data_IF_205716078298
#
_entry.id   IF_205716078298
#
_cell.length_a   1.000
_cell.length_b   1.000
_cell.length_c   1.000
_cell.angle_alpha   90.00
_cell.angle_beta   90.00
_cell.angle_gamma   90.00
#
_symmetry.space_group_name_H-M   'P 1'
#
loop_
_entity.id
_entity.type
_entity.pdbx_description
1 polymer ?
#
# COMPACT_ATOMS: atom_id res chain seq x y z
N UNK A 1 10.35 0.83 -8.90
CA UNK A 1 8.48 1.31 -8.10
C UNK A 1 8.09 0.43 -9.59
N UNK A 2 7.08 0.56 -8.82
CA UNK A 2 6.07 -0.43 -10.39
C UNK A 2 4.54 0.29 -10.10
N UNK A 3 4.42 0.51 -11.62
CA UNK A 3 3.34 1.35 -12.05
C UNK A 3 1.93 0.61 -11.59
N UNK A 4 1.08 1.09 -11.30
CA UNK A 4 -0.07 0.84 -10.50
C UNK A 4 -1.24 1.58 -11.70
N UNK A 5 -2.46 0.82 -11.85
CA UNK A 5 -3.00 1.55 -13.19
C UNK A 5 -4.29 1.72 -12.61
N UNK A 6 -4.95 2.22 -12.76
CA UNK A 6 -6.46 2.67 -12.40
C UNK A 6 -7.02 1.76 -12.98
N UNK A 7 -7.45 2.03 -14.87
CA UNK A 7 -8.12 1.28 -15.54
C UNK A 7 -7.57 0.36 -16.64
N UNK A 8 -7.71 -1.08 -15.99
CA UNK A 8 -6.64 -2.12 -16.96
C UNK A 8 -7.58 -2.11 -18.44
N UNK A 9 -8.83 -1.81 -18.49
CA UNK A 9 -9.60 -1.97 -19.76
C UNK A 9 -8.11 -1.12 -20.93
N UNK A 10 -7.63 0.05 -20.36
CA UNK A 10 -6.73 0.73 -21.39
C UNK A 10 -5.87 -0.27 -21.94
N UNK A 11 -4.65 -0.77 -20.95
CA UNK A 11 -4.23 -2.12 -21.12
C UNK A 11 -4.20 -2.51 -22.24
N UNK A 12 -5.46 -3.26 -22.10
CA UNK A 12 -6.26 -4.45 -22.66
C UNK A 12 -6.71 -4.02 -24.38
N UNK A 13 -7.16 -3.34 -24.52
CA UNK A 13 -7.83 -2.41 -25.77
C UNK A 13 -6.38 -1.48 -25.84
N UNK A 14 -5.13 -1.72 -26.00
CA UNK A 14 -4.06 -0.61 -26.20
C UNK A 14 -3.55 -2.08 -27.30
N UNK A 15 -3.28 -2.98 -26.20
CA UNK A 15 -2.80 -4.33 -26.98
C UNK A 15 -3.85 -4.89 -27.93
N UNK A 16 -5.52 -4.95 -27.59
CA UNK A 16 -5.89 -5.71 -28.96
C UNK A 16 -6.07 -4.25 -29.85
N UNK A 17 -5.73 -3.66 -29.85
CA UNK A 17 -5.68 -2.19 -31.37
C UNK A 17 -3.96 -2.62 -31.81
N UNK A 18 -3.19 -3.13 -31.39
CA UNK A 18 -2.23 -3.40 -31.84
C UNK A 18 -1.77 -5.11 -32.51
N UNK A 19 -3.11 -5.54 -32.77
CA UNK A 19 -3.42 -7.07 -33.01
C UNK A 19 -3.13 -8.20 -32.08
N UNK A 20 -3.17 -8.16 -31.05
CA UNK A 20 -3.18 -8.61 -29.75
C UNK A 20 -4.72 -9.61 -29.43
N UNK A 21 -5.12 -10.47 -30.03
CA UNK A 21 -6.44 -11.07 -29.60
C UNK A 21 -6.93 -11.32 -28.32
N UNK A 22 -8.22 -11.08 -27.72
CA UNK A 22 -8.09 -11.09 -26.22
C UNK A 22 -8.22 -12.32 -26.00
N UNK A 23 -8.38 -13.80 -26.42
CA UNK A 23 -7.98 -15.05 -26.25
C UNK A 23 -6.67 -14.55 -25.96
N UNK A 24 -5.46 -14.33 -27.01
CA UNK A 24 -4.11 -13.98 -26.36
C UNK A 24 -3.88 -13.64 -24.87
N UNK A 25 -4.22 -12.86 -24.56
CA UNK A 25 -4.16 -12.49 -23.50
C UNK A 25 -5.26 -13.40 -22.53
N UNK A 26 -5.70 -13.86 -22.21
CA UNK A 26 -6.70 -14.46 -21.86
C UNK A 26 -5.75 -16.00 -21.58
N UNK A 27 -5.09 -16.45 -22.22
CA UNK A 27 -4.48 -17.84 -22.15
C UNK A 27 -3.40 -17.84 -21.65
N UNK A 28 -2.64 -16.36 -21.89
CA UNK A 28 -1.27 -15.93 -20.80
C UNK A 28 -1.94 -15.60 -19.79
N UNK A 29 -2.79 -15.39 -19.39
CA UNK A 29 -3.38 -14.70 -17.69
C UNK A 29 -3.46 -16.38 -17.13
N UNK A 30 -4.59 -17.40 -17.57
CA UNK A 30 -3.91 -18.40 -16.98
C UNK A 30 -3.60 -19.56 -17.08
N UNK A 31 -2.41 -19.59 -18.54
CA UNK A 31 -0.83 -20.16 -17.82
C UNK A 31 0.00 -19.15 -16.77
N UNK A 32 -0.22 -18.03 -16.53
CA UNK A 32 0.51 -17.54 -14.85
C UNK A 32 -0.39 -18.20 -13.84
N UNK A 33 -1.01 -18.04 -14.27
CA UNK A 33 -2.31 -18.64 -12.46
C UNK A 33 -1.56 -19.92 -12.48
N UNK A 34 -1.70 -20.93 -13.58
CA UNK A 34 -1.62 -22.53 -13.47
C UNK A 34 0.02 -22.19 -13.25
N UNK A 35 0.62 -21.74 -13.71
CA UNK A 35 2.45 -21.81 -12.99
C UNK A 35 2.30 -21.21 -11.55
N UNK A 36 1.44 -20.27 -11.19
CA UNK A 36 1.74 -19.76 -9.65
C UNK A 36 0.86 -20.63 -8.85
N UNK A 37 0.06 -21.33 -9.77
CA UNK A 37 -0.60 -23.28 -8.31
C UNK A 37 0.28 -24.12 -8.51
N UNK A 38 0.91 -24.62 -9.79
CA UNK A 38 1.93 -25.37 -9.53
C UNK A 38 3.21 -25.36 -8.84
N UNK A 39 3.52 -23.96 -8.49
CA UNK A 39 4.40 -23.88 -7.89
C UNK A 39 4.20 -23.72 -5.82
N UNK A 40 3.08 -23.13 -5.61
CA UNK A 40 2.53 -23.06 -4.11
C UNK A 40 2.29 -24.38 -3.90
N UNK A 41 1.67 -25.29 -5.12
CA UNK A 41 1.39 -26.87 -4.93
C UNK A 41 2.63 -27.76 -4.46
N UNK A 42 3.66 -28.06 -5.23
CA UNK A 42 5.23 -27.89 -4.94
C UNK A 42 5.38 -27.80 -3.65
N UNK A 43 5.07 -26.13 -3.04
CA UNK A 43 5.55 -25.97 -1.66
C UNK A 43 4.73 -26.75 -0.59
N UNK A 44 3.81 -27.15 -1.20
CA UNK A 44 2.58 -27.54 -0.11
C UNK A 44 2.87 -28.87 0.29
N UNK A 45 3.36 -29.33 -1.24
CA UNK A 45 3.69 -31.38 -0.98
C UNK A 45 4.49 -31.50 -0.29
N UNK A 46 5.44 -30.38 -0.43
CA UNK A 46 6.66 -30.41 0.65
C UNK A 46 6.85 -30.98 1.69
N UNK A 47 6.09 -29.07 2.01
CA UNK A 47 5.50 -29.14 3.76
C UNK A 47 4.89 -29.75 4.46
N UNK A 48 3.97 -30.33 3.76
CA UNK A 48 3.04 -31.44 4.51
C UNK A 48 3.32 -32.86 4.07
N UNK A 49 4.53 -33.27 3.25
CA UNK A 49 4.98 -34.21 3.31
C UNK A 49 3.70 -35.50 2.87
N UNK A 50 3.04 -34.83 1.81
CA UNK A 50 1.46 -35.53 1.10
C UNK A 50 1.91 -35.87 -0.66
N UNK A 51 1.31 -36.56 -0.96
CA UNK A 51 1.65 -37.40 -2.44
C UNK A 51 0.66 -36.46 -3.36
N UNK A 52 -0.32 -36.16 -3.51
CA UNK A 52 -1.29 -35.18 -4.35
C UNK A 52 -2.04 -34.10 -3.47
N UNK A 53 -1.95 -32.71 -3.97
CA UNK A 53 -2.12 -31.71 -3.84
C UNK A 53 -3.68 -31.40 -4.17
N UNK A 54 -4.79 -31.75 -3.18
CA UNK A 54 -6.24 -31.21 -4.12
C UNK A 54 -6.39 -29.92 -4.41
N UNK A 55 -6.78 -29.64 -5.06
CA UNK A 55 -7.22 -28.06 -6.01
C UNK A 55 -8.43 -27.84 -5.95
N UNK A 56 -9.23 -26.66 -5.99
CA UNK A 56 -10.39 -26.06 -6.20
C UNK A 56 -10.34 -25.01 -6.87
N UNK A 57 -11.28 -25.25 -7.94
CA UNK A 57 -11.71 -23.34 -8.87
C UNK A 57 -12.80 -23.20 -8.16
N UNK A 58 -13.20 -21.79 -7.94
CA UNK A 58 -14.36 -21.69 -7.83
C UNK A 58 -14.43 -20.37 -8.89
N UNK A 59 -16.31 -20.78 -9.68
CA UNK A 59 -15.82 -20.13 -11.05
C UNK A 59 -16.93 -19.34 -11.43
N UNK A 60 -17.38 -18.25 -11.67
CA UNK A 60 -18.58 -17.41 -12.23
C UNK A 60 -18.57 -17.45 -13.40
N UNK A 61 -19.28 -16.53 -14.45
CA UNK A 61 -19.24 -16.54 -15.89
C UNK A 61 -18.55 -15.55 -16.56
N UNK A 62 -18.10 -14.88 -16.11
CA UNK A 62 -17.42 -13.74 -16.51
C UNK A 62 -15.38 -13.99 -16.95
N UNK A 63 -14.67 -13.26 -17.45
CA UNK A 63 -13.37 -12.89 -18.10
C UNK A 63 -12.59 -13.79 -17.20
N UNK A 64 -12.62 -13.35 -15.70
CA UNK A 64 -12.18 -14.13 -14.60
C UNK A 64 -12.17 -15.26 -13.89
N UNK A 65 -13.71 -15.95 -14.65
CA UNK A 65 -13.86 -17.01 -14.82
C UNK A 65 -12.90 -17.73 -16.04
N UNK A 66 -12.91 -17.09 -17.04
CA UNK A 66 -12.37 -18.07 -18.40
C UNK A 66 -10.87 -18.25 -17.89
N UNK A 67 -10.31 -17.11 -17.07
CA UNK A 67 -8.51 -17.47 -16.93
C UNK A 67 -8.76 -18.78 -16.22
N UNK A 68 -9.30 -18.89 -14.83
CA UNK A 68 -9.99 -19.89 -14.18
C UNK A 68 -9.42 -21.11 -14.96
N UNK A 69 -10.42 -21.34 -16.36
CA UNK A 69 -10.61 -22.54 -17.10
C UNK A 69 -9.24 -23.08 -17.45
N UNK A 70 -8.83 -21.41 -18.24
CA UNK A 70 -7.53 -21.90 -18.86
C UNK A 70 -6.55 -22.25 -18.19
N UNK A 71 -6.14 -21.85 -16.59
CA UNK A 71 -5.38 -22.36 -15.96
C UNK A 71 -5.46 -24.07 -15.52
N UNK A 72 -7.03 -24.20 -15.42
CA UNK A 72 -8.07 -25.74 -15.04
C UNK A 72 -7.08 -26.95 -16.03
N UNK A 73 -7.54 -26.27 -17.49
CA UNK A 73 -6.75 -27.27 -18.51
C UNK A 73 -5.15 -27.39 -18.45
N UNK A 74 -4.75 -26.59 -17.52
CA UNK A 74 -3.39 -26.84 -17.44
C UNK A 74 -2.60 -27.58 -16.44
N UNK A 75 -3.43 -27.94 -15.31
CA UNK A 75 -3.42 -28.50 -13.87
C UNK A 75 -3.73 -30.34 -14.22
N UNK A 76 -3.08 -31.27 -13.30
CA UNK A 76 -3.59 -32.12 -12.81
C UNK A 76 -4.28 -32.20 -11.39
N UNK A 77 -5.12 -32.99 -11.77
CA UNK A 77 -6.04 -33.28 -10.12
C UNK A 77 -6.64 -31.94 -9.82
N UNK A 78 -7.07 -31.13 -10.49
CA UNK A 78 -8.01 -30.25 -9.87
C UNK A 78 -8.98 -30.19 -10.38
N UNK A 79 -10.02 -29.61 -9.27
CA UNK A 79 -11.84 -29.42 -9.67
C UNK A 79 -12.33 -28.66 -9.59
N UNK A 80 -13.30 -27.90 -10.29
CA UNK A 80 -13.99 -26.44 -10.27
C UNK A 80 -15.49 -27.10 -10.03
N UNK A 81 -15.85 -26.18 -9.17
CA UNK A 81 -17.27 -25.39 -8.78
C UNK A 81 -17.60 -24.24 -9.96
N UNK A 82 -19.26 -24.25 -10.27
CA UNK A 82 -19.91 -22.97 -10.79
C UNK A 82 -20.48 -22.42 -10.28
N UNK A 83 -20.41 -21.03 -9.61
CA UNK A 83 -21.32 -20.74 -8.75
C UNK A 83 -22.47 -19.75 -9.41
N UNK A 84 -22.92 -20.02 -10.44
CA UNK A 84 -24.01 -19.48 -11.37
C UNK A 84 -24.35 -18.55 -11.25
N UNK A 85 -23.44 -17.20 -12.30
CA UNK A 85 -23.32 -16.78 -12.87
C UNK A 85 -23.59 -16.58 -14.31
N UNK A 86 -24.02 -15.42 -15.17
CA UNK A 86 -24.22 -15.34 -16.29
C UNK A 86 -23.13 -15.63 -16.63
N UNK A 87 -22.95 -16.70 -17.95
CA UNK A 87 -21.60 -16.79 -18.80
C UNK A 87 -21.87 -15.99 -19.57
N UNK A 88 -20.35 -15.69 -20.41
CA UNK A 88 -20.06 -14.46 -21.25
C UNK A 88 -19.52 -15.63 -22.49
N UNK A 89 -19.53 -15.32 -23.91
CA UNK A 89 -19.59 -16.08 -25.17
C UNK A 89 -17.75 -16.69 -24.64
N UNK A 90 -16.60 -15.84 -24.32
CA UNK A 90 -15.25 -16.27 -23.52
C UNK A 90 -15.17 -17.74 -22.63
N UNK A 91 -16.09 -17.00 -21.73
CA UNK A 91 -16.01 -18.56 -20.95
C UNK A 91 -16.72 -19.78 -21.73
N UNK A 92 -18.09 -19.71 -22.29
CA UNK A 92 -18.50 -21.07 -23.09
C UNK A 92 -17.51 -21.78 -24.22
N UNK A 93 -16.55 -20.63 -24.75
CA UNK A 93 -15.46 -21.11 -25.74
C UNK A 93 -14.29 -22.05 -24.39
N UNK A 94 -13.88 -21.86 -23.25
CA UNK A 94 -12.91 -21.91 -22.91
C UNK A 94 -13.73 -23.40 -21.83
N UNK A 95 -14.78 -23.21 -21.50
CA UNK A 95 -15.74 -24.59 -20.92
C UNK A 95 -15.63 -25.76 -21.98
N UNK A 96 -16.26 -24.96 -23.48
CA UNK A 96 -16.36 -26.58 -24.48
C UNK A 96 -15.21 -27.35 -24.53
N UNK A 97 -13.67 -25.85 -24.65
CA UNK A 97 -12.45 -26.70 -24.62
C UNK A 97 -12.21 -27.87 -23.64
N UNK A 98 -12.50 -27.40 -22.32
CA UNK A 98 -12.30 -28.76 -21.35
C UNK A 98 -13.49 -29.55 -21.19
N UNK A 99 -14.47 -29.59 -21.99
CA UNK A 99 -15.81 -30.63 -22.12
C UNK A 99 -14.80 -31.40 -23.17
N UNK A 100 -14.41 -31.19 -24.01
CA UNK A 100 -13.30 -32.03 -25.00
C UNK A 100 -12.69 -32.82 -24.89
N UNK A 101 -11.88 -32.24 -23.25
CA UNK A 101 -10.91 -33.17 -22.44
C UNK A 101 -11.78 -33.86 -21.70
N UNK A 102 -12.87 -34.26 -21.93
CA UNK A 102 -13.37 -34.72 -20.58
C UNK A 102 -13.42 -34.58 -19.52
N UNK A 103 -12.93 -32.81 -18.87
CA UNK A 103 -13.35 -32.69 -17.83
C UNK A 103 -14.77 -33.00 -17.11
N UNK A 104 -15.23 -32.67 -15.59
CA UNK A 104 -16.07 -32.86 -14.88
C UNK A 104 -16.67 -31.88 -14.03
N UNK A 105 -16.95 -31.28 -13.99
CA UNK A 105 -17.25 -30.08 -13.04
C UNK A 105 -18.10 -30.77 -11.90
N UNK A 106 -18.19 -30.04 -10.74
CA UNK A 106 -18.51 -30.65 -9.23
C UNK A 106 -19.82 -30.02 -9.69
N UNK A 107 -20.79 -31.33 -9.42
CA UNK A 107 -22.35 -30.99 -9.62
C UNK A 107 -23.07 -30.64 -8.28
N UNK A 108 -22.23 -30.49 -7.38
CA UNK A 108 -22.96 -30.26 -5.78
C UNK A 108 -21.53 -29.54 -5.34
N UNK A 109 -21.98 -28.74 -4.39
CA UNK A 109 -20.98 -27.84 -3.49
C UNK A 109 -20.00 -28.93 -2.87
N UNK A 110 -18.65 -28.66 -2.52
CA UNK A 110 -17.60 -29.64 -2.10
C UNK A 110 -17.39 -28.94 -1.21
N UNK A 111 -16.76 -29.94 -0.30
CA UNK A 111 -17.11 -29.77 0.80
C UNK A 111 -15.16 -28.95 0.99
N UNK A 112 -15.32 -27.59 1.24
CA UNK A 112 -13.94 -26.89 1.34
C UNK A 112 -12.95 -27.29 1.80
N UNK A 113 -13.21 -27.82 3.39
CA UNK A 113 -11.94 -28.48 4.07
C UNK A 113 -11.42 -29.72 3.35
N UNK A 114 -11.70 -30.23 2.93
CA UNK A 114 -10.87 -31.26 1.75
C UNK A 114 -9.74 -30.71 0.97
N UNK A 115 -9.68 -29.11 0.45
CA UNK A 115 -8.76 -28.89 -0.39
C UNK A 115 -7.87 -28.75 0.11
N UNK A 116 -6.59 -28.03 -0.13
CA UNK A 116 -5.20 -27.26 0.24
C UNK A 116 -4.96 -26.28 -0.63
N UNK A 117 -5.60 -26.23 -1.72
CA UNK A 117 -5.45 -24.55 -2.33
C UNK A 117 -7.23 -24.46 -2.59
N UNK A 118 -7.57 -23.51 -2.96
CA UNK A 118 -8.76 -22.98 -3.40
C UNK A 118 -8.45 -21.50 -4.05
N UNK A 119 -8.69 -21.39 -5.64
CA UNK A 119 -9.03 -20.38 -6.24
C UNK A 119 -9.59 -20.09 -6.87
N UNK A 120 -10.25 -18.48 -6.14
CA UNK A 120 -11.00 -17.58 -6.71
C UNK A 120 -11.15 -17.24 -7.88
N UNK A 121 -11.88 -17.56 -8.84
CA UNK A 121 -12.36 -16.47 -10.14
C UNK A 121 -13.65 -16.59 -10.49
N UNK A 122 -14.33 -15.89 -9.47
CA UNK A 122 -16.05 -15.76 -9.18
C UNK A 122 -15.80 -14.41 -9.75
N UNK A 123 -15.56 -13.72 -9.38
CA UNK A 123 -15.56 -11.91 -10.09
C UNK A 123 -14.37 -11.43 -9.86
N UNK A 124 -14.31 -10.51 -10.81
CA UNK A 124 -13.28 -9.45 -11.20
C UNK A 124 -13.55 -7.75 -11.27
N UNK A 125 -12.74 -7.16 -11.49
CA UNK A 125 -12.60 -5.62 -11.49
C UNK A 125 -14.08 -5.36 -11.97
N UNK A 126 -14.98 -5.50 -12.99
CA UNK A 126 -15.98 -5.37 -13.43
C UNK A 126 -17.38 -5.91 -13.01
N UNK A 127 -17.38 -5.74 -12.11
CA UNK A 127 -18.37 -6.05 -10.50
C UNK A 127 -18.73 -5.44 -9.25
N UNK A 128 -19.55 -4.45 -9.58
CA UNK A 128 -19.42 -3.36 -8.62
C UNK A 128 -20.96 -3.69 -7.90
N UNK A 129 -21.38 -4.96 -8.06
CA UNK A 129 -23.10 -5.05 -7.08
C UNK A 129 -22.72 -6.10 -5.88
N UNK A 130 -23.75 -6.12 -4.95
CA UNK A 130 -24.05 -7.12 -3.46
C UNK A 130 -24.03 -8.36 -4.15
N UNK A 131 -23.17 -9.28 -3.42
CA UNK A 131 -23.46 -11.20 -4.09
C UNK A 131 -24.63 -11.48 -3.44
N UNK A 132 -25.79 -12.48 -4.34
CA UNK A 132 -26.39 -13.08 -3.97
C UNK A 132 -25.89 -13.85 -2.18
N UNK A 133 -27.11 -14.43 -1.59
CA UNK A 133 -26.92 -15.17 -0.31
C UNK A 133 -26.25 -16.55 -0.72
N UNK A 134 -26.55 -16.92 -1.44
CA UNK A 134 -25.59 -18.39 -2.00
C UNK A 134 -24.22 -18.25 -2.04
N UNK A 135 -23.60 -16.84 -2.80
CA UNK A 135 -21.69 -16.48 -3.40
C UNK A 135 -21.84 -16.16 -1.85
N UNK A 136 -22.15 -15.12 -1.04
CA UNK A 136 -22.02 -14.96 0.38
C UNK A 136 -21.53 -15.98 1.29
N UNK A 137 -22.55 -16.85 1.24
CA UNK A 137 -22.33 -17.99 2.21
C UNK A 137 -21.06 -18.80 1.94
N UNK A 138 -20.51 -19.43 0.33
CA UNK A 138 -19.92 -19.99 0.10
C UNK A 138 -18.77 -19.15 0.33
N UNK A 139 -18.16 -17.90 -0.22
CA UNK A 139 -16.92 -17.20 0.54
C UNK A 139 -16.79 -17.16 2.11
N UNK A 140 -17.68 -16.92 2.72
CA UNK A 140 -17.76 -17.39 4.02
C UNK A 140 -16.97 -18.58 4.45
N UNK A 141 -17.75 -19.69 4.43
CA UNK A 141 -17.56 -21.24 4.09
C UNK A 141 -15.48 -21.00 3.84
N UNK A 142 -15.11 -20.86 2.61
CA UNK A 142 -14.08 -20.73 1.79
C UNK A 142 -12.92 -19.95 3.12
N UNK A 143 -13.71 -18.94 3.72
CA UNK A 143 -12.49 -18.08 4.53
C UNK A 143 -12.38 -18.57 5.35
N UNK A 144 -13.47 -19.71 6.52
CA UNK A 144 -13.08 -20.57 7.13
C UNK A 144 -12.23 -21.50 6.89
N UNK A 145 -11.71 -21.98 5.35
CA UNK A 145 -11.12 -23.48 5.90
C UNK A 145 -9.94 -22.86 5.51
N UNK A 146 -8.95 -23.69 6.00
CA UNK A 146 -7.12 -23.99 5.60
C UNK A 146 -6.42 -24.11 4.55
N UNK A 147 -7.04 -23.82 3.84
CA UNK A 147 -6.51 -23.70 1.81
C UNK A 147 -5.67 -22.60 2.30
N UNK A 148 -4.95 -22.93 0.74
CA UNK A 148 -3.81 -21.59 0.64
C UNK A 148 -5.14 -21.21 -0.32
N UNK A 149 -5.40 -19.70 -0.22
CA UNK A 149 -6.49 -19.13 -0.64
C UNK A 149 -5.87 -18.14 -1.92
N UNK A 150 -6.00 -18.22 -3.28
CA UNK A 150 -5.80 -17.59 -4.24
C UNK A 150 -6.67 -16.72 -5.49
N UNK A 151 -6.34 -15.66 -5.28
CA UNK A 151 -7.33 -14.80 -5.87
C UNK A 151 -6.69 -14.64 -7.16
N UNK A 152 -7.66 -14.93 -8.46
CA UNK A 152 -7.46 -14.27 -9.69
C UNK A 152 -7.81 -13.19 -10.26
N UNK A 153 -6.99 -11.78 -10.69
CA UNK A 153 -6.96 -10.58 -10.50
C UNK A 153 -7.24 -10.04 -9.42
N UNK A 154 -8.66 -10.12 -8.95
CA UNK A 154 -8.37 -9.15 -7.34
C UNK A 154 -9.65 -10.34 -6.34
N UNK A 155 -9.27 -10.00 -5.14
CA UNK A 155 -10.68 -11.30 -4.06
C UNK A 155 -12.03 -10.60 -4.65
N UNK A 156 -13.13 -11.76 -4.76
CA UNK A 156 -14.70 -11.65 -5.10
C UNK A 156 -14.47 -10.29 -3.63
N UNK A 157 -15.94 -9.71 -4.45
CA UNK A 157 -16.72 -8.52 -3.78
C UNK A 157 -15.30 -7.91 -1.86
N UNK A 158 -14.13 -7.64 -3.33
CA UNK A 158 -12.94 -6.57 -2.92
C UNK A 158 -13.96 -5.12 -2.36
N UNK A 159 -13.84 -4.54 -1.55
CA UNK A 159 -14.92 -3.57 -0.96
C UNK A 159 -16.07 -3.90 -0.46
N UNK A 160 -16.50 -4.77 -0.09
CA UNK A 160 -18.17 -5.40 0.59
C UNK A 160 -17.52 -6.76 1.72
N UNK A 161 -18.61 -6.67 1.98
CA UNK A 161 -18.69 -8.07 3.08
C UNK A 161 -20.08 -8.92 2.84
N UNK A 162 -19.79 -10.35 2.71
CA UNK A 162 -18.16 -10.55 2.86
C UNK A 162 -17.23 -10.77 1.39
N UNK A 163 -16.18 -10.22 1.84
CA UNK A 163 -14.85 -10.71 0.72
C UNK A 163 -14.13 -11.92 0.88
N UNK A 164 -13.75 -12.38 -0.32
CA UNK A 164 -12.51 -13.45 -0.25
C UNK A 164 -11.36 -13.16 0.31
N UNK A 165 -10.60 -13.87 1.26
CA UNK A 165 -10.13 -13.34 1.85
C UNK A 165 -8.60 -14.50 1.20
N UNK A 166 -8.13 -13.88 0.50
CA UNK A 166 -6.90 -14.24 -0.39
C UNK A 166 -5.32 -13.88 0.17
N UNK A 167 -4.56 -15.69 0.80
CA UNK A 167 -3.37 -15.59 0.70
C UNK A 167 -2.16 -15.07 -0.05
N UNK A 168 -2.89 -14.78 -1.80
CA UNK A 168 -2.37 -14.07 -2.59
C UNK A 168 -3.15 -13.89 -3.46
N UNK A 169 -2.90 -12.46 -4.02
CA UNK A 169 -3.72 -12.08 -5.30
C UNK A 169 -3.05 -12.24 -6.63
N UNK A 170 -2.70 -13.01 -7.78
CA UNK A 170 -2.24 -12.57 -8.91
C UNK A 170 -2.77 -11.82 -9.63
N UNK A 171 -2.80 -10.18 -10.06
CA UNK A 171 -3.23 -9.54 -10.62
C UNK A 171 -3.14 -9.52 -12.34
N UNK A 172 -3.66 -9.45 -13.05
CA UNK A 172 -3.65 -9.75 -14.87
C UNK A 172 -3.05 -8.09 -15.42
N UNK A 173 -1.97 -8.92 -15.66
CA UNK A 173 -1.45 -7.61 -16.46
C UNK A 173 -0.69 -6.63 -15.50
N UNK A 174 -1.68 -5.54 -14.11
CA UNK A 174 -1.00 -4.78 -14.00
C UNK A 174 -1.37 -4.39 -12.56
N UNK A 175 -1.30 -3.59 -11.35
CA UNK A 175 -1.48 -3.46 -10.45
C UNK A 175 -2.23 -2.14 -10.27
N UNK A 176 -3.71 -2.71 -9.08
CA UNK A 176 -4.71 -1.79 -9.43
C UNK A 176 -4.86 -1.27 -8.14
N UNK A 177 -5.80 0.17 -8.03
CA UNK A 177 -5.77 0.83 -6.85
C UNK A 177 -6.07 0.58 -5.83
N UNK A 178 -7.38 -0.20 -6.30
CA UNK A 178 -8.52 -0.59 -5.11
C UNK A 178 -7.29 -1.80 -4.42
N UNK A 179 -6.39 -2.29 -4.96
CA UNK A 179 -5.68 -3.64 -4.11
C UNK A 179 -4.85 -2.72 -3.09
N UNK A 180 -4.81 -1.57 -3.17
CA UNK A 180 -3.89 -0.61 -1.69
C UNK A 180 -4.76 -0.03 -1.08
N UNK A 181 -6.14 0.15 -1.17
CA UNK A 181 -6.77 0.96 -0.28
C UNK A 181 -6.60 0.16 1.02
N UNK A 182 -6.96 0.75 2.29
CA UNK A 182 -6.62 0.62 3.40
C UNK A 182 -7.45 -0.93 3.53
N UNK A 183 -8.91 -0.76 3.58
CA UNK A 183 -9.76 -1.84 3.51
C UNK A 183 -9.33 -3.18 2.54
N UNK A 184 -8.65 -3.35 1.87
CA UNK A 184 -8.39 -4.62 1.17
C UNK A 184 -6.82 -5.09 1.65
N UNK A 185 -5.84 -4.30 2.36
CA UNK A 185 -5.14 -5.10 3.34
C UNK A 185 -5.09 -6.55 3.33
N UNK A 186 -6.67 -6.48 4.35
CA UNK A 186 -6.83 -7.89 5.20
C UNK A 186 -6.93 -9.03 4.17
N UNK A 187 -7.75 -8.76 2.88
CA UNK A 187 -8.11 -9.29 1.81
C UNK A 187 -7.32 -9.91 0.47
N UNK A 188 -6.19 -8.98 0.26
CA UNK A 188 -5.40 -9.14 -1.18
C UNK A 188 -4.37 -9.81 -0.70
N UNK A 189 -3.68 -10.33 0.57
CA UNK A 189 -2.53 -11.03 0.54
C UNK A 189 -1.04 -10.69 -0.29
N UNK A 190 -0.39 -11.55 -0.49
CA UNK A 190 0.71 -11.41 -1.97
C UNK A 190 0.53 -11.28 -3.23
N UNK A 191 0.46 -9.66 -3.17
CA UNK A 191 0.03 -9.53 -4.54
C UNK A 191 1.14 -9.97 -5.86
N UNK A 192 1.13 -10.48 -6.09
CA UNK A 192 1.53 -10.67 -7.79
C UNK A 192 1.15 -10.14 -8.81
N UNK A 193 2.11 -10.09 -9.95
CA UNK A 193 1.44 -9.55 -11.38
C UNK A 193 1.27 -10.81 -12.43
N UNK A 194 0.51 -11.22 -13.01
CA UNK A 194 0.42 -11.76 -14.29
C UNK A 194 0.92 -11.49 -15.51
N UNK A 195 2.24 -11.65 -16.23
CA UNK A 195 2.88 -11.39 -17.47
C UNK A 195 1.57 -11.71 -19.06
N UNK A 196 0.78 -10.80 -19.56
CA UNK A 196 -0.33 -11.10 -20.03
C UNK A 196 0.32 -11.25 -21.30
N UNK A 197 1.60 -11.60 -21.45
CA UNK A 197 2.26 -11.36 -23.25
C UNK A 197 2.99 -10.17 -23.65
N UNK A 198 2.39 -8.89 -23.02
CA UNK A 198 3.07 -7.69 -23.40
C UNK A 198 3.93 -6.88 -22.79
N UNK A 199 5.01 -6.83 -23.73
CA UNK A 199 5.99 -5.96 -23.19
C UNK A 199 5.58 -4.59 -22.40
N UNK A 200 5.49 -4.30 -20.86
CA UNK A 200 4.60 -3.31 -20.31
C UNK A 200 4.38 -1.99 -20.52
N UNK A 201 6.04 -1.67 -20.71
CA UNK A 201 5.89 -0.17 -21.30
C UNK A 201 5.71 0.14 -22.60
N UNK A 202 5.06 -0.45 -23.40
CA UNK A 202 4.60 0.28 -24.54
C UNK A 202 3.40 0.03 -24.55
N UNK A 203 2.17 -0.57 -23.54
CA UNK A 203 1.27 -0.89 -23.62
C UNK A 203 0.27 -0.21 -22.72
N UNK A 204 1.38 0.57 -21.79
CA UNK A 204 0.87 1.25 -20.52
C UNK A 204 0.32 2.31 -20.66
N UNK A 205 -0.80 2.63 -20.12
CA UNK A 205 -0.87 4.10 -20.17
C UNK A 205 -0.22 4.94 -19.28
N UNK A 206 0.32 6.18 -19.83
CA UNK A 206 1.62 6.83 -18.61
C UNK A 206 0.36 7.18 -17.20
N UNK A 207 1.16 5.89 -16.07
CA UNK A 207 0.47 6.12 -15.08
C UNK A 207 1.27 7.23 -14.26
N UNK A 208 0.55 7.78 -12.99
CA UNK A 208 0.98 8.55 -12.14
C UNK A 208 0.97 8.33 -10.75
N UNK A 209 0.68 7.00 -10.83
CA UNK A 209 0.44 6.25 -9.50
C UNK A 209 1.62 5.04 -9.35
N UNK A 210 2.87 4.45 -8.39
CA UNK A 210 3.06 3.76 -8.16
C UNK A 210 3.99 3.49 -6.96
N UNK A 211 3.78 1.73 -6.76
CA UNK A 211 4.55 0.97 -5.68
C UNK A 211 5.95 1.12 -5.22
N UNK A 212 6.20 1.69 -4.51
CA UNK A 212 7.37 1.76 -3.85
C UNK A 212 8.05 0.64 -3.65
N UNK A 213 8.94 0.11 -3.73
CA UNK A 213 9.80 -1.34 -3.32
C UNK A 213 10.78 -0.87 -2.53
N UNK A 214 11.41 -1.91 -2.31
CA UNK A 214 12.31 -1.88 -1.21
C UNK A 214 14.25 -1.03 -2.06
N UNK A 215 14.27 -1.23 -3.27
CA UNK A 215 15.62 -0.87 -4.48
C UNK A 215 15.10 0.57 -4.82
N UNK A 216 13.81 1.08 -4.16
CA UNK A 216 13.28 2.49 -4.20
C UNK A 216 13.95 3.51 -3.15
N UNK A 217 14.91 2.79 -2.31
CA UNK A 217 15.24 3.89 -0.91
C UNK A 217 16.49 4.27 -1.03
N UNK A 218 16.66 5.48 -1.11
CA UNK A 218 17.79 6.48 -1.16
C UNK A 218 18.17 6.58 -0.01
N UNK A 219 19.38 6.49 0.27
CA UNK A 219 20.27 6.23 1.71
C UNK A 219 21.34 7.98 1.71
N UNK A 220 21.55 8.47 2.37
CA UNK A 220 22.16 9.69 2.78
C UNK A 220 24.02 8.66 2.72
N UNK A 221 24.38 9.14 1.19
CA UNK A 221 25.93 8.69 1.95
C UNK A 221 26.82 9.85 2.15
N UNK A 222 27.56 9.17 3.14
CA UNK A 222 28.39 10.02 4.19
C UNK A 222 29.77 9.37 4.00
N UNK A 223 30.86 10.68 3.12
CA UNK A 223 31.98 11.15 2.93
C UNK A 223 32.55 10.40 3.84
N UNK A 224 33.90 9.85 4.18
CA UNK A 224 34.75 9.93 4.28
C UNK A 224 35.11 10.95 5.48
N UNK A 225 35.44 11.92 4.63
CA UNK A 225 35.73 13.29 5.45
C UNK A 225 34.78 14.50 5.51
N UNK A 226 33.56 13.87 5.79
CA UNK A 226 32.33 14.68 5.89
C UNK A 226 32.12 15.04 7.45
N UNK A 227 31.97 16.73 8.12
CA UNK A 227 31.08 16.78 9.17
C UNK A 227 30.08 16.91 9.47
N UNK A 228 29.12 16.80 10.73
CA UNK A 228 28.08 16.72 10.99
C UNK A 228 27.03 17.94 10.22
N UNK A 229 27.92 19.61 10.19
CA UNK A 229 27.07 20.09 9.33
C UNK A 229 26.58 19.89 8.04
N UNK A 230 27.52 19.24 7.24
CA UNK A 230 27.10 18.27 6.19
C UNK A 230 25.95 17.71 5.90
N UNK A 231 25.32 17.78 7.26
CA UNK A 231 24.15 16.22 7.50
C UNK A 231 22.69 17.12 7.79
N UNK A 232 22.61 17.98 8.36
CA UNK A 232 21.72 19.28 8.26
C UNK A 232 21.75 19.57 9.48
N UNK A 233 20.88 20.36 10.28
CA UNK A 233 20.68 21.04 11.39
C UNK A 233 19.10 20.63 11.69
N UNK A 234 18.54 19.86 12.33
CA UNK A 234 16.87 19.64 12.49
C UNK A 234 16.37 20.11 13.66
N UNK A 235 15.19 20.67 13.50
CA UNK A 235 14.96 21.20 14.52
C UNK A 235 13.45 20.85 14.83
N UNK A 236 12.98 19.89 15.64
CA UNK A 236 11.81 19.44 16.17
C UNK A 236 10.98 20.38 17.34
N UNK A 237 10.21 20.80 17.10
CA UNK A 237 9.03 21.78 17.86
C UNK A 237 7.81 20.92 18.19
N UNK A 238 7.87 20.71 19.50
CA UNK A 238 6.76 19.32 19.88
C UNK A 238 7.06 19.25 21.57
N UNK A 239 6.37 18.63 22.20
CA UNK A 239 5.94 18.12 23.51
C UNK A 239 7.48 17.22 23.52
N UNK A 240 8.18 16.89 24.62
CA UNK A 240 9.46 16.04 25.21
C UNK A 240 9.35 14.86 24.89
N UNK A 241 8.41 14.05 24.80
CA UNK A 241 8.23 12.99 24.62
C UNK A 241 8.39 12.72 22.89
N UNK A 242 6.91 13.28 22.55
CA UNK A 242 7.11 13.43 20.79
C UNK A 242 8.36 13.75 20.05
N UNK A 243 8.66 14.90 20.81
CA UNK A 243 9.96 15.52 20.28
C UNK A 243 11.77 14.74 20.01
N UNK A 244 11.55 14.03 21.24
CA UNK A 244 12.08 12.89 21.75
C UNK A 244 12.25 12.05 20.27
N UNK A 245 11.34 11.43 20.55
CA UNK A 245 10.93 10.11 19.55
C UNK A 245 11.59 10.75 17.93
N UNK A 246 10.88 11.86 17.41
CA UNK A 246 10.93 12.64 16.45
C UNK A 246 12.49 12.53 16.01
N UNK A 247 13.24 13.11 17.09
CA UNK A 247 15.00 13.84 16.91
C UNK A 247 15.56 12.45 16.85
N UNK A 248 15.19 11.49 17.56
CA UNK A 248 16.41 9.96 17.48
C UNK A 248 15.65 9.42 16.03
N UNK A 249 14.72 9.77 15.58
CA UNK A 249 14.04 9.52 14.39
C UNK A 249 14.73 9.56 13.32
N UNK A 250 15.56 11.62 13.53
CA UNK A 250 16.10 12.45 12.94
C UNK A 250 17.58 12.13 12.50
N UNK A 251 18.11 11.37 13.72
CA UNK A 251 19.84 10.91 14.02
C UNK A 251 19.70 9.79 13.39
N UNK A 252 19.00 8.43 13.43
CA UNK A 252 19.30 7.35 13.38
C UNK A 252 18.76 7.16 11.73
N UNK A 253 18.56 7.98 10.94
CA UNK A 253 17.66 8.59 9.47
C UNK A 253 18.82 9.39 9.03
N UNK A 254 20.06 10.02 9.43
CA UNK A 254 20.92 10.85 8.64
C UNK A 254 21.34 11.80 9.65
N UNK A 255 20.90 12.88 10.43
CA UNK A 255 20.66 13.80 10.30
C UNK A 255 22.20 14.49 11.08
N UNK A 256 22.71 15.16 10.68
CA UNK A 256 24.15 15.99 11.25
C UNK A 256 23.63 15.91 13.00
N UNK A 257 23.13 16.63 13.13
CA UNK A 257 22.61 17.30 14.23
C UNK A 257 21.18 17.55 14.68
N UNK A 258 20.59 17.39 15.99
CA UNK A 258 19.53 17.73 16.10
C UNK A 258 18.95 18.52 17.37
N UNK A 259 18.02 19.79 17.13
CA UNK A 259 17.87 20.63 18.46
C UNK A 259 16.09 20.16 18.59
N UNK A 260 15.60 19.88 20.23
CA UNK A 260 14.36 19.82 19.99
C UNK A 260 13.97 21.36 21.45
N UNK A 261 13.05 21.90 20.45
CA UNK A 261 12.13 23.12 21.32
C UNK A 261 11.40 22.69 21.90
N UNK A 262 11.60 22.32 23.19
CA UNK A 262 10.75 21.68 24.40
C UNK A 262 10.87 21.77 25.77
N UNK A 263 10.20 21.59 26.99
CA UNK A 263 10.70 21.84 28.18
C UNK A 263 11.92 21.39 28.28
N UNK A 264 11.91 20.09 27.99
CA UNK A 264 13.00 18.96 28.71
C UNK A 264 12.90 17.99 27.43
N UNK A 265 14.35 17.01 27.54
CA UNK A 265 14.50 16.13 26.77
C UNK A 265 14.64 15.10 27.13
N UNK A 266 14.23 13.82 26.62
CA UNK A 266 14.63 11.97 27.31
C UNK A 266 15.75 11.69 27.25
N UNK A 267 16.42 12.69 25.76
CA UNK A 267 17.55 11.69 25.42
C UNK A 267 19.06 13.12 25.07
N UNK A 268 20.35 12.53 26.06
CA UNK A 268 21.39 13.56 25.50
C UNK A 268 21.75 13.88 24.47
N UNK A 269 21.21 12.90 23.75
CA UNK A 269 21.78 13.00 22.37
C UNK A 269 21.05 14.17 21.05
N UNK A 270 19.86 14.95 22.07
CA UNK A 270 18.97 16.08 21.24
C UNK A 270 19.94 17.34 22.07
N UNK A 271 20.42 18.47 21.16
CA UNK A 271 20.31 20.01 21.96
C UNK A 271 19.08 20.27 22.18
N UNK A 272 18.56 21.01 23.58
CA UNK A 272 17.72 21.67 24.03
C UNK A 272 17.85 22.62 23.79
N UNK A 273 16.82 23.02 23.21
CA UNK A 273 16.79 24.89 22.67
C UNK A 273 15.26 25.74 23.53
N UNK A 274 15.08 26.49 23.56
CA UNK A 274 13.91 27.60 23.84
C UNK A 274 13.27 28.20 22.46
N UNK A 275 14.06 28.53 21.47
CA UNK A 275 13.56 28.69 20.39
C UNK A 275 14.38 28.13 19.27
N UNK A 276 13.60 28.17 17.95
CA UNK A 276 14.39 28.18 16.82
C UNK A 276 15.22 28.95 16.39
N UNK A 277 16.44 28.68 16.04
CA UNK A 277 17.86 29.57 15.33
C UNK A 277 17.48 29.32 14.31
N UNK A 278 18.28 30.10 13.37
CA UNK A 278 18.69 30.53 12.09
C UNK A 278 19.32 29.72 11.12
N UNK A 279 19.96 28.53 11.69
CA UNK A 279 20.68 27.58 11.56
C UNK A 279 19.93 26.14 11.01
N UNK A 280 18.53 26.42 11.53
CA UNK A 280 17.91 25.23 10.73
C UNK A 280 17.93 25.09 9.22
N UNK A 281 18.11 23.15 9.35
CA UNK A 281 17.84 23.04 7.68
C UNK A 281 16.85 22.52 7.80
N UNK A 282 15.70 21.71 8.23
CA UNK A 282 14.48 21.66 8.25
C UNK A 282 13.90 21.58 9.56
N UNK A 283 12.62 21.53 9.57
CA UNK A 283 11.75 22.02 10.74
C UNK A 283 10.51 20.56 10.66
N UNK A 284 10.37 20.15 12.15
CA UNK A 284 9.02 19.21 12.35
C UNK A 284 8.57 19.52 13.61
N UNK A 285 7.44 19.71 13.34
CA UNK A 285 6.66 20.94 13.95
C UNK A 285 5.10 19.97 14.54
N UNK A 286 4.59 20.07 15.48
CA UNK A 286 3.44 20.26 15.79
C UNK A 286 2.67 18.91 16.64
N UNK A 287 3.88 17.44 17.10
CA UNK A 287 4.11 16.39 17.55
C UNK A 287 3.84 16.51 19.16
N UNK A 288 2.48 16.37 19.36
CA UNK A 288 1.72 16.40 20.80
C UNK A 288 1.85 18.09 21.76
N UNK A 289 2.15 19.29 20.34
CA UNK A 289 2.10 20.35 20.76
C UNK A 289 0.35 21.37 21.37
N UNK A 290 0.65 21.78 22.09
CA UNK A 290 -0.67 22.20 22.86
C UNK A 290 -0.85 23.87 22.34
N UNK A 291 0.28 24.35 22.51
CA UNK A 291 0.18 26.07 21.71
C UNK A 291 0.93 26.07 20.11
N UNK A 292 -0.01 26.52 19.25
CA UNK A 292 0.40 26.58 17.84
C UNK A 292 0.92 27.78 17.49
N UNK A 293 1.28 28.61 18.04
CA UNK A 293 1.91 30.13 17.69
C UNK A 293 2.96 29.93 17.00
N UNK A 294 3.92 28.95 17.16
CA UNK A 294 4.74 28.70 16.38
C UNK A 294 4.96 28.47 15.22
N UNK A 295 3.01 28.29 14.79
CA UNK A 295 2.96 28.34 13.27
C UNK A 295 3.10 29.55 12.38
N UNK A 296 2.98 30.62 13.04
CA UNK A 296 3.19 32.14 13.18
C UNK A 296 4.73 32.76 12.98
N UNK A 297 5.54 31.83 13.17
CA UNK A 297 7.16 31.77 13.42
C UNK A 297 7.84 32.44 12.05
N UNK A 298 8.43 33.43 11.37
CA UNK A 298 8.58 34.09 10.47
C UNK A 298 9.81 32.60 9.94
N UNK A 299 10.20 32.50 10.56
CA UNK A 299 11.60 31.60 9.99
C UNK A 299 11.20 30.37 9.63
N UNK A 300 9.41 29.76 9.87
CA UNK A 300 8.87 28.56 9.02
C UNK A 300 8.79 28.89 7.59
N UNK A 301 8.25 30.33 7.36
CA UNK A 301 8.54 31.18 5.96
C UNK A 301 9.21 30.17 5.29
N UNK A 302 10.88 30.17 5.61
CA UNK A 302 12.12 30.19 4.93
C UNK A 302 13.04 28.75 4.64
N UNK A 303 12.12 27.80 5.53
CA UNK A 303 12.64 27.13 6.34
C UNK A 303 11.98 25.58 5.63
N UNK A 304 12.25 24.60 5.28
CA UNK A 304 11.46 23.01 4.69
C UNK A 304 11.13 22.57 6.09
N UNK A 305 9.76 22.19 5.84
CA UNK A 305 8.96 21.54 6.81
C UNK A 305 8.35 20.35 6.75
N UNK A 306 8.24 19.68 8.33
CA UNK A 306 7.21 18.57 8.51
C UNK A 306 5.91 19.13 9.38
N UNK A 307 4.97 19.25 8.69
CA UNK A 307 3.67 19.40 9.55
C UNK A 307 2.89 18.05 10.08
N UNK A 308 2.76 18.45 11.34
CA UNK A 308 2.28 16.68 12.11
C UNK A 308 1.12 17.01 12.79
N UNK A 309 0.18 16.04 12.99
CA UNK A 309 -0.46 16.00 14.22
C UNK A 309 -1.92 17.24 14.90
N UNK A 310 -1.10 17.95 15.93
CA UNK A 310 -1.62 19.49 16.68
C UNK A 310 -1.92 20.41 15.39
N UNK A 311 -0.86 20.15 14.46
CA UNK A 311 -1.27 21.25 13.45
C UNK A 311 -2.12 21.33 12.48
N UNK A 312 -2.67 19.85 12.48
CA UNK A 312 -4.20 19.76 11.77
C UNK A 312 -5.59 20.63 12.60
N UNK A 313 -5.21 20.93 13.91
CA UNK A 313 -6.04 22.04 14.51
C UNK A 313 -6.12 23.27 13.93
N UNK A 314 -5.07 23.75 13.74
CA UNK A 314 -4.89 25.29 13.14
C UNK A 314 -5.10 25.53 11.71
N UNK A 315 -5.93 26.82 11.52
CA UNK A 315 -6.07 27.46 10.34
C UNK A 315 -4.65 27.96 9.81
N UNK A 316 -3.84 28.35 10.49
CA UNK A 316 -2.66 28.84 10.01
C UNK A 316 -1.79 27.87 9.48
N UNK A 317 -2.14 26.65 9.35
CA UNK A 317 -1.93 25.35 8.72
C UNK A 317 -1.80 26.00 6.84
N UNK A 318 -3.11 26.58 6.70
CA UNK A 318 -3.18 27.15 5.31
C UNK A 318 -2.44 27.59 4.39
N UNK A 319 -1.57 28.66 5.34
CA UNK A 319 -0.69 29.17 4.74
C UNK A 319 0.72 28.30 3.85
N UNK A 320 1.34 27.23 4.72
CA UNK A 320 2.21 26.05 4.62
C UNK A 320 1.90 25.45 3.21
N UNK A 321 0.20 25.36 2.65
CA UNK A 321 -0.06 24.32 2.07
C UNK A 321 0.15 24.30 0.37
N UNK A 322 0.36 25.93 -0.20
CA UNK A 322 1.07 25.91 -1.26
C UNK A 322 2.32 25.78 -1.65
N UNK A 323 3.16 25.40 -0.52
CA UNK A 323 4.72 25.44 -0.45
C UNK A 323 4.90 23.76 -0.95
N UNK A 324 5.92 23.99 -1.66
CA UNK A 324 6.51 22.61 -2.40
C UNK A 324 7.42 21.93 -1.85
N UNK A 325 8.28 22.58 -0.23
CA UNK A 325 9.10 22.07 0.43
C UNK A 325 8.27 21.63 1.44
N UNK A 326 7.39 21.96 1.83
CA UNK A 326 6.29 21.41 2.97
C UNK A 326 5.60 20.05 2.86
N UNK A 327 5.59 19.18 4.20
CA UNK A 327 5.50 17.79 4.15
C UNK A 327 4.35 17.55 4.98
N UNK A 328 3.42 16.82 5.19
CA UNK A 328 2.06 16.92 5.75
C UNK A 328 1.67 15.64 6.16
N UNK A 329 1.27 15.32 7.45
CA UNK A 329 1.71 14.04 7.51
C UNK A 329 0.12 13.22 8.60
N UNK A 330 -0.50 13.69 7.91
CA UNK A 330 -2.27 13.44 8.65
C UNK A 330 -2.61 12.06 8.58
N UNK A 331 -2.67 11.51 9.88
CA UNK A 331 -3.86 10.05 10.01
C UNK A 331 -5.32 10.54 9.18
N UNK A 332 -6.01 9.27 9.14
CA UNK A 332 -7.19 9.68 8.70
C UNK A 332 -8.55 10.67 9.25
N UNK A 333 -8.15 10.68 10.78
CA UNK A 333 -9.16 11.53 11.36
C UNK A 333 -8.29 13.37 10.71
N UNK A 334 -7.00 13.11 11.14
CA UNK A 334 -6.98 14.51 10.83
C UNK A 334 -6.94 15.14 9.49
N UNK A 335 -6.67 13.99 8.13
CA UNK A 335 -7.65 14.63 7.26
C UNK A 335 -8.37 15.13 7.13
N UNK A 336 -9.47 14.06 7.67
CA UNK A 336 -10.99 14.92 7.77
C UNK A 336 -10.93 16.27 8.04
N UNK A 337 -10.38 16.62 9.13
CA UNK A 337 -10.92 17.30 9.53
C UNK A 337 -9.77 18.62 8.79
N UNK A 338 -8.31 18.24 8.10
CA UNK A 338 -7.89 19.57 7.23
C UNK A 338 -8.63 19.52 5.62
N UNK A 339 -9.38 18.11 5.39
CA UNK A 339 -10.04 18.07 4.15
C UNK A 339 -11.63 19.21 4.53
N UNK A 340 -12.01 19.11 5.77
CA UNK A 340 -13.33 20.35 5.88
C UNK A 340 -12.64 21.52 5.69
N UNK A 341 -11.37 21.80 6.56
CA UNK A 341 -10.58 23.33 6.45
C UNK A 341 -10.21 23.57 4.92
N UNK A 342 -10.00 23.06 4.14
CA UNK A 342 -9.98 23.33 2.76
C UNK A 342 -10.48 23.29 1.81
N UNK A 343 -11.63 22.48 2.12
CA UNK A 343 -12.92 22.59 0.47
C UNK A 343 -14.42 22.54 1.49
N UNK A 344 -14.09 23.20 2.26
CA UNK A 344 -15.63 23.42 3.33
C UNK A 344 -16.71 22.15 2.51
N UNK A 345 -15.84 20.81 2.96
CA UNK A 345 -17.10 19.83 2.40
C UNK A 345 -16.73 18.59 3.62
N UNK A 346 -17.88 18.11 3.81
CA UNK A 346 -18.35 16.84 4.77
C UNK A 346 -17.38 15.45 4.45
N UNK A 347 -16.53 15.14 4.72
CA UNK A 347 -15.75 13.94 4.51
C UNK A 347 -15.99 13.03 6.02
N UNK A 348 -16.69 11.43 5.76
CA UNK A 348 -16.48 10.74 6.87
C UNK A 348 -15.79 9.71 6.49
N UNK A 349 -15.06 9.21 7.98
CA UNK A 349 -13.87 8.20 8.13
C UNK A 349 -14.09 7.06 6.56
N UNK A 350 -15.42 6.47 6.68
CA UNK A 350 -15.65 5.41 5.66
C UNK A 350 -15.75 5.58 4.18
N UNK A 351 -16.30 6.41 4.47
CA UNK A 351 -15.71 7.31 2.85
C UNK A 351 -14.35 7.70 2.51
N UNK A 352 -14.00 8.27 3.25
CA UNK A 352 -12.33 8.34 2.90
C UNK A 352 -11.39 7.00 2.34
N UNK A 353 -11.90 5.96 3.39
CA UNK A 353 -11.12 4.94 3.75
C UNK A 353 -11.26 4.03 2.56
N UNK A 354 -12.54 4.18 1.72
CA UNK A 354 -12.67 3.39 0.51
C UNK A 354 -12.73 4.03 -0.55
N UNK A 355 -11.89 5.19 -0.15
CA UNK A 355 -11.63 6.26 -1.84
C UNK A 355 -10.71 7.22 -1.67
N UNK A 356 -9.46 6.37 -0.76
CA UNK A 356 -8.07 7.36 -0.52
C UNK A 356 -7.46 7.61 -1.66
N UNK A 357 -7.13 7.02 -2.41
CA UNK A 357 -6.68 7.39 -3.49
C UNK A 357 -7.07 8.49 -4.10
N UNK A 358 -9.08 8.50 -4.63
CA UNK A 358 -9.63 10.04 -4.76
C UNK A 358 -9.25 11.00 -4.09
N UNK A 359 -9.51 11.05 -3.10
CA UNK A 359 -9.52 12.05 -2.28
C UNK A 359 -7.59 12.77 -1.65
N UNK A 360 -6.91 12.07 -1.97
CA UNK A 360 -5.27 12.46 -1.90
C UNK A 360 -5.34 13.23 -3.07
N UNK A 361 -5.54 12.72 -3.98
CA UNK A 361 -4.98 13.32 -5.40
C UNK A 361 -6.21 14.45 -5.52
N UNK A 362 -7.22 14.79 -5.35
CA UNK A 362 -8.31 15.88 -5.03
C UNK A 362 -7.33 17.08 -4.34
N UNK A 363 -6.76 16.42 -3.30
CA UNK A 363 -6.28 17.60 -2.26
C UNK A 363 -4.83 18.21 -2.77
N UNK A 364 -4.35 17.10 -3.75
CA UNK A 364 -2.90 17.13 -4.26
C UNK A 364 -2.71 18.24 -5.58
N UNK A 365 -3.91 18.21 -5.85
CA UNK A 365 -4.21 19.05 -7.56
C UNK A 365 -4.55 20.45 -6.89
N UNK A 366 -5.23 21.34 -5.52
CA UNK A 366 -5.15 22.06 -5.07
C UNK A 366 -3.97 22.71 -4.38
N UNK A 367 -2.98 21.69 -3.84
CA UNK A 367 -2.21 21.93 -3.47
C UNK A 367 -0.65 21.83 -3.41
N UNK A 368 0.16 22.49 -3.31
CA UNK A 368 1.02 22.02 -3.68
C UNK A 368 2.63 21.45 -2.79
N UNK A 369 2.15 21.26 -1.33
CA UNK A 369 2.73 20.14 -0.76
C UNK A 369 2.64 19.04 -0.79
N UNK A 370 3.50 18.16 0.13
CA UNK A 370 3.49 16.72 -0.27
C UNK A 370 2.51 16.03 0.98
N UNK A 371 1.48 15.78 0.33
CA UNK A 371 0.80 15.33 1.11
C UNK A 371 1.38 13.39 1.82
N UNK A 372 1.70 13.03 2.89
CA UNK A 372 1.41 11.41 3.65
C UNK A 372 0.59 11.18 4.09
N UNK A 373 -0.66 10.54 3.43
CA UNK A 373 -2.37 10.36 4.32
C UNK A 373 -1.49 8.51 5.21
N UNK A 374 -1.14 8.96 6.23
CA UNK A 374 -1.21 7.84 6.79
C UNK A 374 -2.28 6.69 7.01
N UNK A 375 -1.47 5.44 7.01
CA UNK A 375 -2.44 4.86 7.10
C UNK A 375 -1.76 3.09 6.85
N UNK A 376 -2.60 1.85 6.75
CA UNK A 376 -2.33 0.60 6.34
C UNK A 376 -1.22 0.52 5.18
N UNK A 377 -1.60 1.46 4.36
CA UNK A 377 -0.51 1.80 3.02
C UNK A 377 -0.52 3.13 3.01
N UNK A 378 0.33 3.65 3.43
CA UNK A 378 0.51 4.97 3.70
C UNK A 378 0.67 5.82 1.76
N UNK A 379 -0.21 6.46 1.95
CA UNK A 379 -0.47 7.03 0.42
C UNK A 379 0.87 8.21 0.29
N UNK A 380 1.57 8.67 -0.41
CA UNK A 380 2.39 9.84 -0.65
C UNK A 380 2.00 10.79 -2.03
N UNK A 381 1.75 11.79 -2.04
CA UNK A 381 1.25 12.48 -3.05
C UNK A 381 1.90 13.88 -3.22
N UNK A 382 2.44 14.73 -4.80
CA UNK A 382 2.73 15.81 -4.85
C UNK A 382 1.87 16.13 -6.22
N UNK A 383 1.26 17.24 -6.57
CA UNK A 383 0.63 17.00 -7.76
C UNK A 383 0.24 16.00 -8.15
N UNK A 384 0.65 15.66 -9.64
CA UNK A 384 0.04 14.84 -10.00
C UNK A 384 0.74 13.06 -10.23
N UNK A 385 1.48 12.80 -9.30
CA UNK A 385 2.72 12.00 -8.41
C UNK A 385 2.24 11.08 -7.47
N UNK A 386 1.86 10.11 -7.39
CA UNK A 386 1.35 9.51 -6.21
C UNK A 386 2.08 7.88 -6.12
N UNK A 387 2.36 8.01 -4.78
CA UNK A 387 3.22 6.99 -4.40
C UNK A 387 2.65 6.05 -3.28
N UNK A 388 2.45 4.68 -3.48
CA UNK A 388 2.52 3.90 -2.12
C UNK A 388 3.28 3.22 -1.97
N UNK A 389 3.14 2.98 -0.22
CA UNK A 389 3.90 1.79 0.54
C UNK A 389 3.08 0.79 1.27
N UNK A 390 3.26 -0.15 0.27
CA UNK A 390 2.58 -1.81 0.96
C UNK A 390 3.48 -2.89 1.47
N UNK A 391 4.37 -2.04 2.78
CA UNK A 391 5.50 -2.79 3.74
C UNK A 391 4.69 -2.90 4.97
N UNK A 392 3.91 -1.98 5.16
CA UNK A 392 3.92 -1.81 7.07
C UNK A 392 3.21 -3.13 7.16
N UNK A 393 3.04 -3.09 8.57
CA UNK A 393 2.29 -3.82 9.52
C UNK A 393 1.43 -3.35 10.67
N UNK A 394 0.36 -4.28 11.50
CA UNK A 394 -0.06 -3.93 12.08
C UNK A 394 0.92 -3.78 13.51
N UNK A 395 2.35 -3.56 13.20
CA UNK A 395 3.22 -3.34 14.28
C UNK A 395 3.29 -1.72 14.65
N UNK A 396 3.30 -1.03 13.63
CA UNK A 396 3.21 0.66 13.57
C UNK A 396 2.12 0.86 13.99
N UNK A 397 1.06 0.51 14.70
CA UNK A 397 -0.02 0.77 14.91
C UNK A 397 0.08 0.91 16.66
N UNK A 398 0.89 1.94 17.02
CA UNK A 398 1.18 2.33 18.23
C UNK A 398 1.79 4.13 18.10
N UNK A 399 1.89 4.51 19.55
CA UNK A 399 1.75 5.69 19.92
C UNK A 399 3.44 5.78 19.28
N UNK A 400 3.97 6.93 18.88
CA UNK A 400 5.39 7.52 18.78
C UNK A 400 5.61 6.94 17.53
N UNK A 401 5.38 6.16 16.47
CA UNK A 401 5.64 5.59 15.69
C UNK A 401 5.47 6.92 14.61
N UNK A 402 4.61 7.70 14.17
CA UNK A 402 4.25 8.82 13.78
C UNK A 402 5.31 10.20 13.91
N UNK A 403 5.78 9.57 15.04
CA UNK A 403 6.65 11.41 15.59
C UNK A 403 7.99 11.00 15.10
N UNK A 404 8.18 9.76 14.99
CA UNK A 404 9.38 9.13 14.41
C UNK A 404 9.83 9.28 12.83
N UNK A 405 8.21 8.86 12.19
CA UNK A 405 8.30 9.07 11.05
C UNK A 405 8.78 10.86 10.38
N UNK A 406 7.82 11.60 11.20
CA UNK A 406 7.80 12.60 10.88
C UNK A 406 9.04 13.05 11.19
N UNK A 407 10.81 13.19 11.73
CA UNK A 407 12.20 13.00 12.37
C UNK A 407 12.34 12.82 11.16
N UNK A 408 11.99 11.57 10.58
CA UNK A 408 12.89 10.96 9.41
C UNK A 408 12.58 11.88 8.33
N UNK A 409 11.48 12.34 7.83
CA UNK A 409 11.52 13.09 6.65
C UNK A 409 12.01 14.59 7.22
N UNK A 410 12.33 14.92 8.42
CA UNK A 410 12.90 16.04 8.53
C UNK A 410 14.47 15.53 8.54
N UNK A 411 15.49 14.50 8.41
CA UNK A 411 16.47 14.45 8.15
C UNK A 411 16.63 14.60 6.84
N UNK A 412 15.93 14.07 5.84
CA UNK A 412 16.09 13.64 4.59
C UNK A 412 16.07 15.30 3.93
N UNK A 413 14.88 16.23 4.45
CA UNK A 413 14.59 17.29 4.18
C UNK A 413 15.98 18.22 4.40
N UNK A 414 16.56 18.57 5.85
CA UNK A 414 17.49 18.75 5.93
C UNK A 414 18.70 18.79 5.37
N UNK A 415 19.49 17.18 4.89
CA UNK A 415 20.18 16.80 3.95
C UNK A 415 19.77 17.43 2.40
N UNK A 416 18.58 18.16 1.81
CA UNK A 416 18.70 18.71 0.90
C UNK A 416 18.07 17.74 -0.12
N UNK A 417 17.19 16.87 0.52
CA UNK A 417 16.02 16.08 -0.46
C UNK A 417 15.03 17.10 -1.02
N UNK A 418 14.52 16.69 -2.01
CA UNK A 418 13.42 17.24 -2.36
C UNK A 418 12.07 16.70 -1.30
N UNK A 419 10.91 17.45 -1.02
CA UNK A 419 10.26 17.07 -0.36
C UNK A 419 9.73 15.40 -0.43
N UNK A 420 8.86 15.45 -1.90
CA UNK A 420 8.63 14.20 -2.11
C UNK A 420 9.38 13.24 -2.03
N UNK A 421 11.05 13.52 -1.95
CA UNK A 421 12.05 12.19 -1.89
C UNK A 421 12.18 11.90 -0.50
N UNK A 422 12.07 12.96 0.40
CA UNK A 422 12.53 12.81 1.88
C UNK A 422 11.31 11.60 2.60
N UNK A 423 9.83 12.69 2.12
CA UNK A 423 8.83 11.79 2.33
C UNK A 423 8.46 10.15 1.88
N UNK A 424 8.85 9.99 0.76
CA UNK A 424 9.13 8.92 0.40
C UNK A 424 10.13 7.82 0.82
N UNK A 425 11.18 8.35 0.96
CA UNK A 425 12.35 7.59 1.36
C UNK A 425 11.89 6.99 2.94
N UNK A 426 11.53 7.89 3.77
CA UNK A 426 11.39 8.18 5.03
C UNK A 426 10.31 6.86 5.40
N UNK A 427 8.75 6.93 4.20
CA UNK A 427 7.86 6.30 4.59
C UNK A 427 8.20 4.97 3.99
N UNK A 428 8.73 4.51 3.28
CA UNK A 428 9.58 3.57 2.70
C UNK A 428 10.15 2.33 4.00
N UNK A 429 11.20 3.58 4.29
CA UNK A 429 12.51 2.99 5.38
C UNK A 429 11.58 2.58 6.75
N UNK A 430 10.49 3.19 7.11
CA UNK A 430 9.45 3.40 7.99
C UNK A 430 8.84 1.99 7.92
N UNK A 431 8.41 1.78 6.50
CA UNK A 431 7.30 0.21 6.13
C UNK A 431 8.43 -0.74 6.57
N UNK A 432 9.53 -0.78 5.87
CA UNK A 432 10.58 -1.90 5.59
C UNK A 432 10.97 -2.53 6.99
N UNK A 433 11.71 -1.67 8.07
CA UNK A 433 11.68 -1.71 9.48
C UNK A 433 11.03 -2.70 10.24
N UNK A 434 9.41 -2.07 10.08
CA UNK A 434 8.39 -2.76 10.31
C UNK A 434 8.14 -4.25 9.81
N UNK A 435 8.57 -4.53 8.42
CA UNK A 435 8.59 -5.64 8.12
C UNK A 435 9.72 -6.77 8.21
N UNK A 436 10.81 -6.25 8.50
CA UNK A 436 11.84 -6.91 9.00
C UNK A 436 11.35 -7.56 10.29
N UNK A 437 10.60 -6.57 11.22
CA UNK A 437 10.75 -7.25 12.44
C UNK A 437 10.21 -8.41 12.24
N UNK A 438 10.62 -9.53 13.09
CA UNK A 438 10.57 -11.02 12.72
C UNK A 438 10.20 -11.72 14.40
N UNK A 439 10.32 -10.77 15.43
CA UNK A 439 9.73 -11.21 17.00
C UNK A 439 8.31 -10.43 17.41
N UNK A 440 7.05 -11.10 18.26
CA UNK A 440 6.18 -10.90 18.08
C UNK A 440 5.98 -8.80 18.12
N UNK A 441 5.03 -9.02 17.28
CA UNK A 441 4.60 -7.52 16.46
C UNK A 441 3.47 -6.92 18.15
N UNK A 442 3.52 -7.02 19.01
CA UNK A 442 3.28 -6.52 20.36
C UNK A 442 3.71 -6.29 21.18
N UNK A 443 4.66 -6.09 21.24
CA UNK A 443 6.07 -5.76 21.52
C UNK A 443 7.52 -4.49 20.64
N UNK A 444 6.39 -4.58 19.64
CA UNK A 444 7.11 -3.33 18.72
C UNK A 444 6.94 -2.19 19.51
N UNK A 445 8.07 -1.20 19.30
CA UNK A 445 7.42 0.33 19.53
C UNK A 445 8.37 1.47 19.08
N UNK A 446 8.04 2.64 18.82
CA UNK A 446 9.19 3.65 18.83
C UNK A 446 10.30 2.97 18.74
N UNK A 447 10.70 2.97 19.76
CA UNK A 447 12.49 2.81 20.14
C UNK A 447 13.12 1.78 18.82
N UNK A 448 12.11 0.37 18.90
CA UNK A 448 12.76 -0.50 18.54
C UNK A 448 12.32 -0.21 17.12
N UNK A 449 11.67 0.78 16.46
CA UNK A 449 11.60 1.26 15.39
C UNK A 449 12.78 2.12 15.14
N UNK A 450 13.26 3.08 15.29
CA UNK A 450 14.48 3.63 15.47
C UNK A 450 15.65 3.01 15.33
N UNK A 451 16.06 1.75 16.58
CA UNK A 451 16.96 0.91 16.20
C UNK A 451 17.15 -0.07 14.78
N UNK A 452 15.61 0.06 14.10
CA UNK A 452 15.59 -0.87 13.04
C UNK A 452 16.18 -0.21 12.23
N UNK A 453 16.46 0.82 11.99
CA UNK A 453 16.70 2.16 11.14
C UNK A 453 18.31 1.56 10.37
N UNK A 454 18.92 1.01 11.48
CA UNK A 454 20.26 0.36 11.20
C UNK A 454 20.48 -0.59 10.41
N UNK A 455 19.33 -1.38 10.08
CA UNK A 455 19.25 -2.74 9.13
C UNK A 455 19.12 -2.28 7.91
N UNK A 456 18.92 -1.02 7.52
CA UNK A 456 17.72 -0.42 6.02
C UNK A 456 19.10 -1.17 4.85
#
# INVERSE_FOLDING_TARGET
MKAIIDNIKILEQNAINKGLDELILMENAGLNLAKLIKKEAKKIRIQCKIKKVKILFLLGGGKNASDGLVALRNLKHAKAYKIGFKENTLFKKQEQILQNYAFKFCQKEPNFKKFHIIIDCILGTGSNRCLDEKTSLIIQKVNQSKALKIACDIPTNLGFYPCFKADITLCMGALKEILFEDFAKEFVGRIKIANLGIRSKKFYPNSQAFLLEKKDLKTIDRKINANKGNFGHIYTVANASAGTLAGLGALNFGAGLVSLVAQKSFSPLLMLKEKIENNASAIALGMGLENLDFLKDEILQNTPLILDANCFLSEALLWYLNRKDVVITPHPKEFIKLYKMCFDEDLDIETLQKNRFFYARKFSQNYDCVLVLKGANPIIVQKEKLFVVNLGNQALAKGGSGDVLSGMIAAHLGFGFSALEAAKNATLAHGLVAKKYKFNKNSFDALKLIKGLKCL
#
